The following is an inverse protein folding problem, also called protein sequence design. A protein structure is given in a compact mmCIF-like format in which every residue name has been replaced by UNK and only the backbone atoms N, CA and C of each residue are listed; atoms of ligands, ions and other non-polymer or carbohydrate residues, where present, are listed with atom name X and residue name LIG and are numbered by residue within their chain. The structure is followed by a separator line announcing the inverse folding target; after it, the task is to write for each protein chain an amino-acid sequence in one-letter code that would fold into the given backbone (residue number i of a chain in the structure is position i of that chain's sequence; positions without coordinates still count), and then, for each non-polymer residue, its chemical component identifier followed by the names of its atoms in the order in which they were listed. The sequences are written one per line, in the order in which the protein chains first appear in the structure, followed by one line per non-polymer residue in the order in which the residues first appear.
data_IF_279904596767
#
_entry.id   IF_279904596767
#
_cell.length_a   1.000
_cell.length_b   1.000
_cell.length_c   1.000
_cell.angle_alpha   90.00
_cell.angle_beta   90.00
_cell.angle_gamma   90.00
#
_symmetry.space_group_name_H-M   'P 1'
#
loop_
_entity.id
_entity.type
_entity.pdbx_description
1 polymer ?
#
# COMPACT_ATOMS: atom_id res chain seq x y z
N UNK A 1 3.96 10.72 5.32
CA UNK A 1 2.24 10.14 4.47
C UNK A 1 2.93 9.13 4.04
N UNK A 2 1.85 8.17 3.62
CA UNK A 2 1.95 6.89 2.77
C UNK A 2 0.92 6.36 1.85
N UNK A 3 1.03 6.04 1.07
CA UNK A 3 -0.28 4.96 0.23
C UNK A 3 0.24 3.63 -0.23
N UNK A 4 -0.80 2.67 -0.12
CA UNK A 4 -0.50 1.11 -1.02
C UNK A 4 -1.00 0.97 -2.46
N UNK A 5 0.12 0.26 -3.00
CA UNK A 5 -0.39 -0.02 -4.64
C UNK A 5 0.30 -1.23 -5.18
N UNK A 6 -1.02 -1.65 -5.89
CA UNK A 6 -0.51 -3.40 -6.24
C UNK A 6 -0.67 -3.43 -7.74
N UNK A 7 0.01 -4.26 -8.18
CA UNK A 7 -0.34 -4.63 -9.63
C UNK A 7 -1.18 -5.61 -9.55
N UNK A 8 -2.00 -6.12 -8.87
CA UNK A 8 -2.95 -6.99 -8.68
C UNK A 8 -4.43 -6.55 -9.11
N UNK A 9 -4.30 -5.94 -10.16
CA UNK A 9 -5.85 -5.57 -10.39
C UNK A 9 -7.33 -6.25 -10.22
N UNK A 10 -8.13 -5.33 -9.80
CA UNK A 10 -9.44 -6.56 -9.43
C UNK A 10 -9.44 -7.24 -8.36
N UNK A 11 -8.07 -7.87 -7.67
CA UNK A 11 -8.06 -8.79 -6.95
C UNK A 11 -7.42 -7.79 -5.22
N UNK A 12 -7.28 -7.36 -4.80
CA UNK A 12 -6.18 -6.81 -3.94
C UNK A 12 -7.08 -5.24 -3.59
N UNK A 13 -7.24 -5.29 -2.22
CA UNK A 13 -8.36 -4.22 -1.76
C UNK A 13 -7.52 -4.41 -0.65
N UNK A 14 -7.59 -3.01 0.09
CA UNK A 14 -6.72 -2.69 1.60
C UNK A 14 -7.43 -1.90 2.60
N UNK A 15 -7.42 -2.28 3.94
CA UNK A 15 -7.85 -1.18 4.73
C UNK A 15 -6.96 -0.55 5.60
N UNK A 16 -6.29 0.59 6.52
CA UNK A 16 -6.33 1.59 5.33
C UNK A 16 -5.47 1.43 4.18
N UNK A 17 -5.97 2.12 2.43
CA UNK A 17 -5.26 1.87 1.79
C UNK A 17 -3.91 3.12 1.35
N UNK A 18 -4.35 3.80 2.92
CA UNK A 18 -3.19 5.25 2.72
C UNK A 18 -3.29 6.26 4.01
N UNK A 19 -2.55 6.66 4.34
CA UNK A 19 -2.37 7.04 5.93
C UNK A 19 -1.70 8.25 6.24
N UNK A 20 -1.20 9.02 7.41
CA UNK A 20 -0.34 9.72 7.98
C UNK A 20 0.07 8.53 9.02
N UNK A 21 1.38 8.41 9.21
CA UNK A 21 1.82 8.01 10.32
C UNK A 21 2.99 8.60 11.10
N UNK A 22 2.91 8.94 12.57
CA UNK A 22 3.59 9.59 13.18
C UNK A 22 4.92 8.92 13.94
N UNK A 23 6.06 9.61 13.98
CA UNK A 23 7.24 8.87 14.86
C UNK A 23 6.61 8.19 16.14
N UNK A 24 7.36 6.67 16.41
CA UNK A 24 6.59 5.71 17.01
C UNK A 24 5.25 5.22 16.94
N UNK A 25 4.41 5.88 16.04
CA UNK A 25 3.15 5.15 16.08
C UNK A 25 3.10 4.09 14.89
N UNK A 26 2.87 2.84 15.21
CA UNK A 26 2.37 2.05 14.38
C UNK A 26 0.76 1.59 13.73
N UNK A 27 0.71 1.12 12.43
CA UNK A 27 -0.35 1.16 12.03
C UNK A 27 -0.43 -0.41 11.36
N UNK A 28 -1.51 -1.13 11.88
CA UNK A 28 -1.77 -2.42 11.18
C UNK A 28 -2.67 -1.80 9.74
N UNK A 29 -2.27 -3.04 8.69
CA UNK A 29 -3.20 -2.41 7.46
C UNK A 29 -3.69 -4.05 7.11
N UNK A 30 -4.71 -4.18 7.06
CA UNK A 30 -5.71 -5.38 6.55
C UNK A 30 -5.69 -5.33 4.79
N UNK A 31 -5.36 -6.46 4.56
CA UNK A 31 -5.18 -6.72 3.16
C UNK A 31 -5.84 -7.69 2.52
N UNK A 32 -7.04 -7.43 1.86
CA UNK A 32 -7.40 -8.50 1.38
C UNK A 32 -7.37 -8.67 -0.44
N UNK A 33 -6.78 -9.95 -0.66
CA UNK A 33 -7.18 -10.50 -2.06
C UNK A 33 -8.12 -11.40 -2.24
N UNK A 34 -8.73 -11.10 -3.35
CA UNK A 34 -10.18 -12.02 -4.16
C UNK A 34 -9.46 -13.23 -4.70
N UNK A 35 -9.69 -14.17 -4.07
CA UNK A 35 -9.43 -15.61 -4.71
C UNK A 35 -10.05 -15.77 -6.59
N UNK A 36 -8.62 -15.44 -7.49
CA UNK A 36 -9.43 -15.59 -8.90
C UNK A 36 -9.89 -17.30 -9.00
N UNK A 37 -10.86 -17.49 -9.56
CA UNK A 37 -11.25 -18.83 -10.31
C UNK A 37 -10.22 -19.53 -10.08
N UNK A 38 -9.94 -20.85 -9.38
CA UNK A 38 -8.63 -21.67 -9.85
C UNK A 38 -8.92 -22.03 -11.40
N UNK A 39 -7.89 -21.22 -12.10
CA UNK A 39 -6.90 -21.62 -13.28
C UNK A 39 -5.68 -22.07 -12.67
N UNK A 40 -5.35 -23.52 -13.33
CA UNK A 40 -4.45 -24.22 -12.75
C UNK A 40 -3.14 -23.20 -13.97
N UNK A 41 -3.10 -22.26 -13.15
CA UNK A 41 -1.73 -21.32 -13.53
C UNK A 41 -0.31 -21.43 -12.93
N UNK A 42 0.81 -21.42 -13.54
CA UNK A 42 1.68 -21.35 -12.23
C UNK A 42 1.45 -19.67 -11.40
N UNK A 43 2.15 -20.60 -10.25
CA UNK A 43 2.09 -19.41 -9.00
C UNK A 43 2.50 -18.17 -9.66
N UNK A 44 1.44 -17.14 -9.56
CA UNK A 44 1.20 -15.65 -9.94
C UNK A 44 1.79 -15.60 -8.70
N UNK A 45 2.90 -14.40 -8.67
CA UNK A 45 3.30 -13.50 -7.91
C UNK A 45 2.90 -11.94 -8.52
N UNK A 46 2.69 -11.49 -7.27
CA UNK A 46 1.90 -10.32 -6.88
C UNK A 46 3.22 -9.11 -6.85
N UNK A 47 3.00 -7.78 -6.83
CA UNK A 47 3.67 -7.19 -5.75
C UNK A 47 2.65 -5.85 -5.38
N UNK A 48 3.11 -5.25 -4.11
CA UNK A 48 2.30 -5.21 -3.45
C UNK A 48 3.36 -3.77 -2.90
N UNK A 49 3.26 -2.44 -3.26
CA UNK A 49 4.13 -1.68 -2.91
C UNK A 49 3.51 -0.45 -1.64
N UNK A 50 4.38 -0.02 -0.67
CA UNK A 50 3.84 1.24 0.18
C UNK A 50 4.58 2.11 0.06
N UNK A 51 4.66 3.13 -0.91
CA UNK A 51 4.99 4.78 -1.76
C UNK A 51 4.68 5.51 -0.09
N UNK A 52 6.17 6.14 0.35
CA UNK A 52 5.76 6.97 1.52
C UNK A 52 6.86 8.57 0.96
N UNK A 53 5.96 9.23 1.82
CA UNK A 53 7.40 10.50 1.90
C UNK A 53 7.29 11.31 3.54
N UNK A 54 8.27 11.73 3.84
CA UNK A 54 8.08 12.44 5.07
C UNK A 54 7.87 13.73 4.72
N UNK A 55 6.51 14.13 5.80
CA UNK A 55 6.37 15.60 5.68
C UNK A 55 6.15 16.21 7.40
N UNK A 56 6.07 17.44 7.22
CA UNK A 56 6.21 18.57 8.26
C UNK A 56 5.21 17.74 9.70
N UNK A 57 5.76 17.77 10.73
CA UNK A 57 5.30 17.16 11.86
C UNK A 57 3.86 17.97 12.03
N UNK A 58 3.56 19.40 11.92
CA UNK A 58 2.10 19.53 12.14
C UNK A 58 1.50 19.04 10.67
N UNK A 59 1.31 18.42 10.10
CA UNK A 59 0.37 18.09 9.19
C UNK A 59 -0.27 17.14 9.93
N UNK A 60 -1.77 17.54 10.24
CA UNK A 60 -2.89 17.28 10.67
C UNK A 60 -3.56 15.78 10.48
N UNK A 61 -3.62 15.88 9.05
CA UNK A 61 -3.81 14.40 8.32
C UNK A 61 -3.41 14.17 7.20
N UNK A 62 -3.66 13.24 6.63
CA UNK A 62 -3.13 12.64 5.04
C UNK A 62 -3.96 13.94 3.99
N UNK A 63 -2.92 14.60 3.81
CA UNK A 63 -3.47 15.56 2.09
C UNK A 63 -2.96 14.67 0.86
N UNK A 64 -3.67 14.29 0.08
CA UNK A 64 -3.59 14.03 -1.15
C UNK A 64 -2.37 15.21 -2.41
N UNK A 65 -2.60 16.15 -2.28
CA UNK A 65 -2.07 17.25 -2.96
C UNK A 65 -0.34 17.27 -2.38
N UNK A 66 -0.42 17.41 -0.73
CA UNK A 66 0.93 17.68 -0.67
C UNK A 66 1.63 16.38 -0.42
N UNK A 67 1.04 15.26 -0.51
CA UNK A 67 1.76 13.72 -1.03
C UNK A 67 2.08 13.83 -2.46
N UNK A 68 1.64 14.10 -3.31
CA UNK A 68 1.57 14.04 -4.51
C UNK A 68 2.75 14.77 -5.10
N UNK A 69 3.20 16.35 -3.87
CA UNK A 69 4.01 17.16 -4.63
C UNK A 69 5.59 16.84 -3.67
N UNK A 70 5.39 15.39 -2.91
CA UNK A 70 6.67 15.67 -2.16
C UNK A 70 7.67 14.10 -2.79
N UNK A 71 8.81 14.18 -2.77
CA UNK A 71 9.70 12.57 -2.93
C UNK A 71 9.17 11.65 -2.21
N UNK A 72 9.05 10.77 -2.93
CA UNK A 72 8.57 9.06 -2.34
C UNK A 72 9.50 8.44 -2.37
N UNK A 73 9.63 7.26 -1.54
CA UNK A 73 10.13 6.52 -1.34
C UNK A 73 9.29 5.21 -1.26
N UNK A 74 9.59 4.10 -1.95
CA UNK A 74 9.26 2.83 -2.17
C UNK A 74 9.91 1.46 -1.02
N UNK A 75 8.67 1.05 -0.39
CA UNK A 75 8.63 -0.24 -0.44
C UNK A 75 8.35 -1.42 -0.77
N UNK A 76 8.80 -2.51 -1.27
CA UNK A 76 7.41 -3.36 -2.08
C UNK A 76 7.83 -4.69 -1.39
N UNK A 77 6.81 -5.17 -1.02
CA UNK A 77 6.03 -6.52 -0.81
C UNK A 77 5.92 -7.20 -1.73
N UNK A 78 6.93 -8.47 -2.23
CA UNK A 78 6.18 -9.62 -2.50
C UNK A 78 4.97 -10.81 -2.41
N UNK A 79 3.74 -10.81 -3.05
CA UNK A 79 3.04 -11.83 -2.55
C UNK A 79 2.86 -12.97 -3.20
N UNK A 80 2.97 -14.12 -2.84
CA UNK A 80 2.89 -15.46 -3.20
C UNK A 80 1.29 -15.81 -3.30
N UNK A 81 0.94 -16.05 -3.99
CA UNK A 81 -0.31 -16.72 -4.37
C UNK A 81 -0.34 -18.31 -4.89
N UNK A 82 -0.77 -19.04 -4.01
CA UNK A 82 -0.59 -20.24 -4.16
C UNK A 82 -1.98 -20.62 -3.78
#
# INVERSE_FOLDING_TARGET
MWSLKADLKGSFDATPAYGLLRTGEQQTIVICLTPRQFQPSPVKTGKIAIDYAFVHPFSPKFDRNVYRSLEKRRHILQAIIN
#
